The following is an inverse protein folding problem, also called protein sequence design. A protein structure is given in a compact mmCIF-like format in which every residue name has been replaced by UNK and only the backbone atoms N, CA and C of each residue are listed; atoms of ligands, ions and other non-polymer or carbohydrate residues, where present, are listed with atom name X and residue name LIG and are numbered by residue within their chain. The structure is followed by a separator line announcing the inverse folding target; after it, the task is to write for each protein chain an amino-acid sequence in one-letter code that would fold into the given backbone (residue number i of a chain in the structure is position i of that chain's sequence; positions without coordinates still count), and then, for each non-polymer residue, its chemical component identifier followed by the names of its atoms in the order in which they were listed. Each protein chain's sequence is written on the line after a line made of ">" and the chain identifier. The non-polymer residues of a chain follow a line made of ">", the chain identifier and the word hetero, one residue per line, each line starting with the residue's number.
data_IF_824413202154
#
_entry.id   IF_824413202154
#
_cell.length_a   1.000
_cell.length_b   1.000
_cell.length_c   1.000
_cell.angle_alpha   90.00
_cell.angle_beta   90.00
_cell.angle_gamma   90.00
#
_symmetry.space_group_name_H-M   'P 1'
#
loop_
_entity.id
_entity.type
_entity.pdbx_description
1 polymer ?
#
# COMPACT_ATOMS: atom_id res chain seq x y z
N UNK A 1 -6.76 -25.13 -26.32
CA UNK A 1 -6.32 -25.86 -25.07
C UNK A 1 -5.72 -24.57 -24.51
N UNK A 2 -6.43 -23.98 -24.11
CA UNK A 2 -5.92 -23.04 -22.44
C UNK A 2 -6.75 -23.42 -20.93
N UNK A 3 -5.11 -23.77 -20.29
CA UNK A 3 -5.74 -24.09 -19.12
C UNK A 3 -6.55 -23.29 -17.83
N UNK A 4 -7.57 -23.70 -17.67
CA UNK A 4 -8.38 -23.15 -17.04
C UNK A 4 -7.39 -22.98 -15.07
N UNK A 5 -7.22 -21.91 -14.94
CA UNK A 5 -6.56 -21.60 -13.61
C UNK A 5 -6.93 -22.10 -12.35
N UNK A 6 -6.55 -23.61 -12.24
CA UNK A 6 -7.76 -24.22 -11.05
C UNK A 6 -7.56 -22.74 -9.73
N UNK A 7 -7.86 -21.64 -9.15
CA UNK A 7 -8.44 -21.38 -7.68
C UNK A 7 -9.22 -22.05 -7.30
N UNK A 8 -8.83 -23.11 -6.74
CA UNK A 8 -9.44 -24.41 -6.10
C UNK A 8 -9.29 -23.91 -4.75
N UNK A 9 -10.19 -23.32 -3.82
CA UNK A 9 -10.36 -23.43 -2.62
C UNK A 9 -10.93 -24.32 -2.26
N UNK A 10 -10.59 -25.17 -1.00
CA UNK A 10 -11.33 -26.25 -1.00
C UNK A 10 -13.12 -26.45 -0.56
N UNK A 11 -13.67 -26.11 -1.83
CA UNK A 11 -15.54 -26.23 -1.37
C UNK A 11 -15.94 -25.94 -2.31
N UNK A 12 -15.75 -24.70 -3.57
CA UNK A 12 -16.38 -24.34 -4.14
C UNK A 12 -16.34 -24.85 -5.75
N UNK A 13 -17.49 -25.72 -5.81
CA UNK A 13 -17.48 -26.15 -6.92
C UNK A 13 -18.66 -25.55 -8.10
N UNK A 14 -18.43 -25.04 -9.30
CA UNK A 14 -19.03 -24.81 -10.23
C UNK A 14 -20.49 -25.50 -10.34
N UNK A 15 -21.53 -24.95 -10.38
CA UNK A 15 -22.36 -25.87 -10.67
C UNK A 15 -22.71 -25.35 -11.80
N UNK A 16 -22.38 -26.56 -13.04
CA UNK A 16 -23.03 -26.15 -14.26
C UNK A 16 -24.39 -26.50 -14.38
N UNK A 17 -25.41 -26.53 -13.30
CA UNK A 17 -26.63 -26.59 -13.40
C UNK A 17 -27.50 -25.39 -13.51
N UNK A 18 -26.56 -24.59 -12.80
CA UNK A 18 -27.16 -23.03 -12.13
C UNK A 18 -27.27 -21.66 -13.57
N UNK A 19 -26.45 -22.22 -14.68
CA UNK A 19 -26.43 -21.83 -15.73
C UNK A 19 -25.03 -21.54 -16.24
N UNK A 20 -24.53 -21.14 -17.02
CA UNK A 20 -23.01 -20.92 -17.52
C UNK A 20 -22.37 -19.39 -16.91
N UNK A 21 -21.48 -19.09 -16.72
CA UNK A 21 -20.88 -17.82 -16.07
C UNK A 21 -21.17 -16.96 -16.95
N UNK A 22 -21.07 -15.63 -16.68
CA UNK A 22 -21.78 -14.46 -17.74
C UNK A 22 -20.70 -13.64 -17.34
N UNK A 23 -20.42 -12.74 -18.65
CA UNK A 23 -19.15 -11.90 -18.37
C UNK A 23 -19.35 -10.38 -18.31
N UNK A 24 -18.72 -10.13 -17.53
CA UNK A 24 -19.21 -8.62 -16.95
C UNK A 24 -17.19 -7.95 -17.17
N UNK A 25 -17.65 -7.01 -16.67
CA UNK A 25 -16.07 -5.28 -17.01
C UNK A 25 -15.13 -6.32 -15.65
N UNK A 26 -15.67 -7.20 -14.94
CA UNK A 26 -14.65 -7.76 -14.05
C UNK A 26 -14.32 -9.15 -14.28
N UNK A 27 -14.62 -9.52 -15.39
CA UNK A 27 -14.30 -10.55 -15.59
C UNK A 27 -15.55 -11.79 -15.60
N UNK A 28 -15.36 -12.82 -15.54
CA UNK A 28 -17.00 -13.75 -15.85
C UNK A 28 -17.55 -14.07 -14.01
N UNK A 29 -18.82 -14.02 -13.85
CA UNK A 29 -19.41 -14.30 -12.85
C UNK A 29 -19.96 -15.54 -12.96
N UNK A 30 -20.07 -15.99 -11.93
CA UNK A 30 -20.06 -17.43 -11.99
C UNK A 30 -21.53 -17.97 -10.84
N UNK A 31 -22.29 -18.32 -11.44
CA UNK A 31 -23.36 -19.00 -10.64
C UNK A 31 -23.02 -19.92 -9.28
N UNK A 32 -23.42 -19.58 -7.92
CA UNK A 32 -23.06 -20.46 -6.63
C UNK A 32 -24.21 -20.63 -5.84
N UNK A 33 -24.57 -21.73 -5.49
CA UNK A 33 -25.68 -22.10 -4.50
C UNK A 33 -25.44 -22.18 -2.80
N UNK A 34 -26.03 -21.74 -2.31
CA UNK A 34 -25.82 -21.97 -0.58
C UNK A 34 -26.52 -20.79 0.33
N UNK A 35 -27.11 -21.14 1.75
CA UNK A 35 -27.39 -20.29 2.56
C UNK A 35 -26.59 -19.44 3.15
N UNK A 36 -25.39 -19.66 2.76
CA UNK A 36 -23.88 -18.22 3.50
C UNK A 36 -22.90 -18.71 2.64
N UNK A 37 -21.68 -17.24 2.51
CA UNK A 37 -21.27 -16.95 1.62
C UNK A 37 -20.07 -16.80 2.86
N UNK A 38 -18.83 -17.13 2.55
CA UNK A 38 -17.53 -17.23 3.16
C UNK A 38 -16.16 -16.77 2.33
N UNK A 39 -15.32 -15.26 2.67
CA UNK A 39 -14.83 -15.23 1.73
C UNK A 39 -13.24 -14.86 2.93
N UNK A 40 -12.45 -15.71 2.15
CA UNK A 40 -11.31 -16.22 2.84
C UNK A 40 -9.90 -15.41 1.91
N UNK A 41 -8.92 -14.42 2.78
CA UNK A 41 -8.25 -13.87 2.01
C UNK A 41 -7.06 -13.91 3.34
N UNK A 42 -6.02 -14.20 2.43
CA UNK A 42 -4.49 -14.01 3.74
C UNK A 42 -4.10 -12.20 3.48
N UNK A 43 -3.73 -11.59 4.45
CA UNK A 43 -3.22 -9.88 4.63
C UNK A 43 -2.35 -10.22 4.56
N UNK A 44 -1.67 -9.19 3.39
CA UNK A 44 0.03 -9.46 3.52
C UNK A 44 0.83 -8.44 5.18
N UNK A 45 1.59 -8.55 5.28
CA UNK A 45 2.34 -8.12 6.38
C UNK A 45 2.93 -6.87 5.77
N UNK A 46 1.80 -5.40 6.50
CA UNK A 46 2.33 -4.42 5.80
C UNK A 46 3.17 -3.72 7.42
N UNK A 47 4.44 -3.14 7.32
CA UNK A 47 4.93 -2.28 8.02
C UNK A 47 5.01 -0.72 7.45
N UNK A 48 5.38 0.38 8.53
CA UNK A 48 5.85 1.33 8.41
C UNK A 48 7.30 1.71 7.94
N UNK A 49 8.16 0.12 8.11
CA UNK A 49 9.72 0.31 7.57
C UNK A 49 9.67 -0.65 6.77
N UNK A 50 10.97 -0.73 5.76
CA UNK A 50 11.35 -1.90 5.29
C UNK A 50 11.43 -3.10 5.85
N UNK A 51 11.45 -4.51 5.58
CA UNK A 51 12.20 -5.66 6.40
C UNK A 51 13.45 -5.69 5.20
N UNK A 52 13.40 -4.96 4.32
CA UNK A 52 14.93 -5.22 3.83
C UNK A 52 15.72 -4.24 4.40
N UNK A 53 16.78 -4.20 4.64
CA UNK A 53 18.09 -2.93 4.88
C UNK A 53 18.41 -2.57 3.98
N UNK A 54 18.91 -1.50 4.36
CA UNK A 54 19.20 -0.64 3.21
C UNK A 54 20.99 -1.21 2.36
N UNK A 55 20.85 -1.15 1.24
CA UNK A 55 21.73 -1.73 0.60
C UNK A 55 23.09 -0.82 0.76
N UNK A 56 24.32 -1.53 0.91
CA UNK A 56 25.30 -0.68 1.09
C UNK A 56 26.02 0.30 0.47
N UNK A 57 25.66 0.05 -1.12
CA UNK A 57 26.20 1.22 -2.08
C UNK A 57 24.80 2.72 -1.74
N UNK A 58 24.06 2.07 -1.38
CA UNK A 58 22.99 3.68 -1.22
C UNK A 58 22.88 4.43 -0.26
N UNK A 59 23.71 4.30 0.89
CA UNK A 59 23.73 4.72 2.25
C UNK A 59 24.38 6.30 1.88
N UNK A 60 25.19 6.71 0.78
CA UNK A 60 25.57 7.87 0.93
C UNK A 60 24.51 8.65 -0.01
N UNK A 61 23.63 8.16 -1.04
CA UNK A 61 22.85 9.12 -2.12
C UNK A 61 21.61 8.83 -1.10
N UNK A 62 21.29 8.18 -0.18
CA UNK A 62 20.30 8.02 0.92
C UNK A 62 20.38 9.61 1.87
N UNK A 63 22.01 9.53 2.24
CA UNK A 63 21.98 10.62 3.20
C UNK A 63 22.08 12.01 2.65
N UNK A 64 22.55 11.95 1.64
CA UNK A 64 22.75 13.25 0.66
C UNK A 64 21.02 13.90 0.50
N UNK A 65 20.08 12.43 0.04
CA UNK A 65 18.28 13.31 -0.38
C UNK A 65 18.20 13.61 1.06
N UNK A 66 18.65 12.78 1.95
CA UNK A 66 18.32 12.86 3.66
C UNK A 66 18.24 14.24 3.36
N UNK A 67 19.75 15.27 3.44
CA UNK A 67 19.94 16.74 3.68
C UNK A 67 19.48 17.72 3.04
N UNK A 68 18.46 17.32 2.04
CA UNK A 68 17.72 18.01 1.66
C UNK A 68 16.37 17.94 2.23
N UNK A 69 15.76 17.15 2.01
CA UNK A 69 14.54 16.39 2.82
C UNK A 69 13.95 17.14 4.04
N UNK A 70 14.91 16.93 4.78
CA UNK A 70 14.55 17.62 6.25
C UNK A 70 14.21 18.90 6.36
N UNK A 71 14.38 19.88 5.19
CA UNK A 71 14.17 20.94 4.98
C UNK A 71 12.72 21.55 4.45
N UNK A 72 12.34 20.30 4.36
CA UNK A 72 10.65 20.23 3.56
C UNK A 72 9.54 21.11 4.23
N UNK A 73 9.17 21.82 4.14
CA UNK A 73 8.24 22.67 4.46
C UNK A 73 7.38 22.70 3.45
N UNK A 74 5.69 22.08 4.02
CA UNK A 74 4.88 22.94 3.26
C UNK A 74 4.26 24.31 2.91
N UNK A 75 3.76 24.59 2.03
CA UNK A 75 2.99 26.05 1.80
C UNK A 75 2.23 26.57 3.05
N UNK A 76 2.43 27.48 3.42
CA UNK A 76 1.41 28.12 4.69
C UNK A 76 -0.30 27.80 4.89
N UNK A 77 -0.75 27.45 3.89
CA UNK A 77 -2.12 26.96 3.79
C UNK A 77 -2.35 25.74 4.13
N UNK A 78 -1.32 24.66 3.86
CA UNK A 78 -0.86 23.58 4.37
C UNK A 78 -0.59 23.16 5.39
N UNK A 79 0.09 24.29 6.70
CA UNK A 79 0.03 23.87 7.93
C UNK A 79 -0.80 24.90 8.37
N UNK A 80 -1.72 25.76 8.44
CA UNK A 80 -2.83 26.08 8.94
C UNK A 80 -4.24 25.65 8.62
N UNK A 81 -4.13 24.09 7.93
CA UNK A 81 -4.92 23.41 7.63
C UNK A 81 -6.49 24.24 6.61
N UNK A 82 -5.68 25.03 6.06
CA UNK A 82 -6.48 26.17 4.94
C UNK A 82 -6.68 25.51 3.56
N UNK A 83 -5.28 24.79 2.96
CA UNK A 83 -5.48 23.87 1.75
C UNK A 83 -6.41 22.79 1.58
N UNK A 84 -6.48 22.28 0.74
CA UNK A 84 -6.69 20.98 -0.03
C UNK A 84 -6.50 19.95 0.84
N UNK A 85 -7.57 19.06 1.58
CA UNK A 85 -7.37 18.17 2.32
C UNK A 85 -6.28 16.55 1.06
N UNK A 86 -6.76 16.81 0.12
CA UNK A 86 -6.14 15.92 -0.54
C UNK A 86 -4.51 16.14 -0.85
N UNK A 87 -4.05 17.64 -1.16
CA UNK A 87 -2.89 18.10 -1.42
C UNK A 87 -2.15 18.03 0.13
N UNK A 88 -3.16 18.88 1.51
CA UNK A 88 -2.40 18.74 2.29
C UNK A 88 -2.17 17.08 2.84
N UNK A 89 -3.04 16.33 2.53
CA UNK A 89 -2.78 14.97 2.91
C UNK A 89 -1.23 14.32 2.51
N UNK A 90 -0.86 14.45 1.08
CA UNK A 90 0.18 13.86 0.27
C UNK A 90 1.40 14.72 0.95
N UNK A 91 1.43 16.19 1.35
CA UNK A 91 2.73 16.59 2.20
C UNK A 91 2.80 16.12 3.84
N UNK A 92 2.10 16.03 4.53
CA UNK A 92 1.75 15.33 5.44
C UNK A 92 2.41 13.58 5.56
N UNK A 93 2.22 13.10 4.59
CA UNK A 93 2.48 11.71 4.38
C UNK A 93 4.22 11.70 4.12
N UNK A 94 3.93 12.68 3.05
CA UNK A 94 6.18 13.27 2.86
C UNK A 94 6.88 13.53 4.11
N UNK A 95 6.31 14.20 4.77
CA UNK A 95 7.02 14.39 6.58
C UNK A 95 6.80 13.26 7.20
N UNK A 96 5.51 12.65 7.48
CA UNK A 96 5.79 11.35 8.00
C UNK A 96 6.62 10.76 7.31
N UNK A 97 6.97 9.98 6.14
CA UNK A 97 8.28 9.36 5.36
C UNK A 97 9.65 9.39 5.61
N UNK A 98 10.21 11.13 5.80
CA UNK A 98 11.03 12.05 6.19
C UNK A 98 11.85 11.04 7.54
N UNK A 99 10.44 11.86 8.44
CA UNK A 99 10.53 11.52 9.79
C UNK A 99 11.23 9.74 10.19
N UNK A 100 10.59 8.57 9.56
CA UNK A 100 10.80 7.44 9.55
C UNK A 100 12.22 6.72 8.88
N UNK A 101 12.36 7.76 7.78
CA UNK A 101 13.62 7.27 6.78
C UNK A 101 15.03 7.95 8.25
N UNK A 102 14.53 9.37 8.56
CA UNK A 102 15.38 9.87 9.18
C UNK A 102 16.05 8.80 10.42
N UNK A 103 14.97 8.57 11.40
CA UNK A 103 14.94 7.41 12.09
C UNK A 103 15.40 5.94 12.27
N UNK A 104 15.16 5.01 10.40
CA UNK A 104 16.12 4.32 10.15
C UNK A 104 17.43 4.25 9.81
N UNK A 105 18.00 5.97 9.55
CA UNK A 105 19.51 5.91 9.64
C UNK A 105 20.09 6.64 10.75
N UNK A 106 18.97 6.46 12.12
CA UNK A 106 19.90 6.73 13.12
C UNK A 106 19.95 8.39 13.18
N UNK A 107 19.06 9.00 12.78
CA UNK A 107 19.51 10.57 12.91
C UNK A 107 18.08 11.09 13.33
N UNK A 108 17.61 11.07 14.60
CA UNK A 108 16.33 10.64 15.18
C UNK A 108 16.36 12.08 16.24
N UNK A 109 17.51 12.68 15.89
CA UNK A 109 17.04 14.66 16.14
C UNK A 109 15.93 15.84 14.71
N UNK A 110 16.46 14.73 13.54
CA UNK A 110 15.96 15.20 12.19
C UNK A 110 14.38 15.15 12.12
N UNK A 111 14.26 13.69 12.43
CA UNK A 111 12.66 13.33 12.66
C UNK A 111 11.89 13.94 13.62
N UNK A 112 12.17 15.07 14.65
CA UNK A 112 11.71 15.73 15.32
C UNK A 112 11.51 16.58 14.99
N UNK A 113 12.24 17.19 14.27
CA UNK A 113 11.77 19.07 13.89
C UNK A 113 11.46 19.06 11.89
N UNK A 114 11.27 17.57 11.46
CA UNK A 114 10.10 17.45 9.93
C UNK A 114 8.99 18.21 10.56
#
# INVERSE_FOLDING_TARGET
>A
HVMAMELATPGWKLNPELGPCIPTIRGDACPVVGGDWELAFELPDNSFTSKLPIASGFHSDLKDALDVDINYQPPLEFQVAAGSTYVGGKMLAKLGRIALIAREMGREKDAMTA
#
